data_IF_186784971435
#
_entry.id   IF_186784971435
#
_cell.length_a   1.000
_cell.length_b   1.000
_cell.length_c   1.000
_cell.angle_alpha   90.00
_cell.angle_beta   90.00
_cell.angle_gamma   90.00
#
_symmetry.space_group_name_H-M   'P 1'
#
loop_
_entity.id
_entity.type
_entity.pdbx_description
1 polymer ?
#
# COMPACT_ATOMS: atom_id res chain seq x y z
N UNK A 1 -35.15 -0.94 -18.83
CA UNK A 1 -34.56 -0.81 -17.57
C UNK A 1 -33.20 -0.34 -17.11
N UNK A 2 -32.81 0.65 -16.84
CA UNK A 2 -31.45 1.36 -16.14
C UNK A 2 -30.62 -0.10 -15.93
N UNK A 3 -29.28 0.17 -16.60
CA UNK A 3 -28.57 -1.09 -16.24
C UNK A 3 -28.45 -0.80 -14.45
N UNK A 4 -28.68 -1.92 -13.65
CA UNK A 4 -28.36 -1.70 -12.21
C UNK A 4 -27.03 -1.56 -12.20
N UNK A 5 -26.85 -0.26 -11.85
CA UNK A 5 -25.14 0.38 -11.17
C UNK A 5 -25.01 -0.19 -10.10
N UNK A 6 -23.70 -1.09 -10.34
CA UNK A 6 -22.96 -1.65 -8.76
C UNK A 6 -22.14 -0.85 -7.75
N UNK A 7 -22.43 -1.00 -6.31
CA UNK A 7 -22.25 -0.38 -5.08
C UNK A 7 -21.18 -0.38 -4.53
N UNK A 8 -20.29 0.62 -4.18
CA UNK A 8 -18.59 0.53 -4.13
C UNK A 8 -18.83 1.39 -2.72
N UNK A 9 -17.75 0.64 -1.44
CA UNK A 9 -17.42 1.00 -0.24
C UNK A 9 -16.17 1.73 -0.38
N UNK A 10 -16.00 3.07 0.27
CA UNK A 10 -14.87 3.91 0.55
C UNK A 10 -14.18 2.81 1.60
N UNK A 11 -12.94 2.92 1.43
CA UNK A 11 -11.82 2.02 1.97
C UNK A 11 -11.75 2.58 3.44
N UNK A 12 -11.41 3.81 3.50
CA UNK A 12 -11.10 4.77 4.99
C UNK A 12 -11.88 4.96 5.26
N UNK A 13 -13.01 5.52 5.06
CA UNK A 13 -14.65 5.48 5.69
C UNK A 13 -15.69 4.65 5.95
N UNK A 14 -16.02 3.88 4.94
CA UNK A 14 -16.71 2.79 4.85
C UNK A 14 -18.18 3.26 4.04
N UNK A 15 -18.16 4.89 3.88
CA UNK A 15 -19.56 4.59 3.15
C UNK A 15 -19.22 4.53 1.75
N UNK A 16 -20.84 4.15 1.42
CA UNK A 16 -21.35 3.29 0.21
C UNK A 16 -21.82 4.39 -0.86
N UNK A 17 -21.04 4.27 -2.02
CA UNK A 17 -21.86 4.93 -3.27
C UNK A 17 -22.29 4.29 -4.57
N UNK A 18 -23.27 4.31 -5.30
CA UNK A 18 -23.20 3.74 -6.39
C UNK A 18 -22.29 4.02 -7.40
N UNK A 19 -22.01 3.33 -7.96
CA UNK A 19 -20.82 3.82 -9.15
C UNK A 19 -21.54 4.26 -10.36
N UNK A 20 -20.63 5.44 -11.13
CA UNK A 20 -21.09 6.12 -12.26
C UNK A 20 -19.93 5.99 -13.07
N UNK A 21 -20.16 5.94 -14.46
CA UNK A 21 -19.48 5.91 -15.68
C UNK A 21 -18.34 7.39 -15.52
N UNK A 22 -17.82 6.72 -15.78
CA UNK A 22 -16.34 8.41 -15.56
C UNK A 22 -16.05 8.43 -17.07
N UNK A 23 -15.58 9.89 -17.25
CA UNK A 23 -15.34 10.37 -18.56
C UNK A 23 -13.70 10.36 -18.67
N UNK A 24 -12.83 10.52 -19.81
CA UNK A 24 -11.75 11.06 -20.03
C UNK A 24 -11.38 12.30 -18.71
N UNK A 25 -9.89 11.80 -18.11
CA UNK A 25 -10.11 12.87 -16.94
C UNK A 25 -10.70 13.24 -15.26
N UNK A 26 -12.26 12.50 -15.52
CA UNK A 26 -12.57 12.52 -14.57
C UNK A 26 -11.98 11.50 -13.39
N UNK A 27 -12.33 11.95 -12.01
CA UNK A 27 -11.84 10.65 -11.01
C UNK A 27 -13.26 11.45 -9.93
N UNK A 28 -13.85 10.15 -9.01
CA UNK A 28 -14.65 9.46 -8.35
C UNK A 28 -13.73 9.84 -6.92
N UNK A 29 -14.47 10.79 -5.85
CA UNK A 29 -14.19 11.34 -4.29
C UNK A 29 -14.95 11.50 -4.02
N UNK A 30 -15.01 10.34 -2.70
CA UNK A 30 -15.78 10.41 -0.98
C UNK A 30 -16.06 11.45 -0.84
N UNK A 31 -17.20 11.84 -0.54
CA UNK A 31 -17.40 13.50 -0.20
C UNK A 31 -17.34 13.53 1.24
N UNK A 32 -17.18 11.83 2.24
CA UNK A 32 -16.89 11.97 4.00
C UNK A 32 -15.24 12.15 4.15
N UNK A 33 -14.70 11.79 3.52
CA UNK A 33 -13.67 11.44 3.55
C UNK A 33 -12.08 12.32 2.35
N UNK A 34 -12.93 12.49 1.71
CA UNK A 34 -12.22 13.63 0.42
C UNK A 34 -11.32 11.89 -0.19
N UNK A 35 -11.44 11.13 0.24
CA UNK A 35 -10.35 10.16 -0.72
C UNK A 35 -10.52 9.76 -2.26
N UNK A 36 -9.93 9.71 -3.19
CA UNK A 36 -10.16 9.27 -4.45
C UNK A 36 -11.02 8.14 -4.36
N UNK A 37 -12.24 7.23 -4.58
CA UNK A 37 -12.67 6.07 -5.04
C UNK A 37 -11.96 5.07 -5.99
N UNK A 38 -12.01 5.96 -7.16
CA UNK A 38 -11.92 5.09 -8.56
C UNK A 38 -11.27 6.13 -9.52
N UNK A 39 -10.40 5.81 -10.89
CA UNK A 39 -10.24 7.07 -11.59
C UNK A 39 -10.67 6.28 -12.82
N UNK A 40 -10.54 7.24 -14.23
CA UNK A 40 -10.96 6.61 -15.29
C UNK A 40 -9.46 6.04 -15.56
N UNK A 41 -9.40 5.10 -16.21
CA UNK A 41 -8.41 4.82 -17.17
C UNK A 41 -9.04 3.76 -18.47
N UNK A 42 -8.04 4.28 -19.53
CA UNK A 42 -8.45 4.25 -20.73
C UNK A 42 -7.61 2.73 -21.21
N UNK A 43 -7.10 2.10 -20.60
CA UNK A 43 -6.36 0.95 -20.35
C UNK A 43 -7.37 -0.62 -20.67
N UNK A 44 -7.78 -1.04 -21.16
CA UNK A 44 -8.49 -2.35 -21.00
C UNK A 44 -7.57 -3.83 -21.02
N UNK A 45 -8.00 -4.87 -20.39
CA UNK A 45 -7.56 -5.97 -19.90
C UNK A 45 -6.55 -6.39 -21.32
N UNK A 46 -6.71 -6.76 -22.73
CA UNK A 46 -5.56 -6.97 -23.24
C UNK A 46 -4.00 -5.57 -23.04
N UNK A 47 -4.39 -4.44 -22.72
CA UNK A 47 -3.11 -3.65 -22.83
C UNK A 47 -3.23 -3.53 -21.44
N UNK A 48 -3.58 -4.46 -20.23
CA UNK A 48 -3.02 -4.58 -19.24
C UNK A 48 -2.11 -5.83 -19.49
N UNK A 49 -2.68 -7.26 -19.87
CA UNK A 49 -1.67 -8.03 -20.38
C UNK A 49 -0.31 -7.78 -21.19
N UNK A 50 -0.31 -7.01 -21.81
CA UNK A 50 1.00 -6.33 -23.22
C UNK A 50 1.78 -5.88 -22.11
N UNK A 51 1.27 -4.79 -20.93
CA UNK A 51 2.37 -4.14 -20.13
C UNK A 51 2.61 -5.31 -19.04
N UNK A 52 1.84 -6.54 -18.17
CA UNK A 52 2.34 -7.62 -17.23
C UNK A 52 3.38 -8.70 -17.85
N UNK A 53 3.07 -8.89 -19.52
CA UNK A 53 3.97 -9.59 -20.00
C UNK A 53 5.33 -8.75 -20.37
N UNK A 54 5.32 -7.65 -20.78
CA UNK A 54 6.63 -6.54 -21.07
C UNK A 54 7.43 -6.46 -19.49
N UNK A 55 6.91 -6.46 -18.84
CA UNK A 55 7.42 -6.62 -17.23
C UNK A 55 7.85 -7.41 -16.54
N UNK A 56 7.65 -8.76 -17.02
CA UNK A 56 7.89 -10.29 -17.02
C UNK A 56 9.49 -10.17 -17.88
N UNK A 57 9.37 -9.78 -18.89
CA UNK A 57 10.34 -10.07 -19.93
C UNK A 57 11.77 -9.13 -19.06
N UNK A 58 11.00 -7.73 -18.66
CA UNK A 58 12.25 -6.69 -18.70
C UNK A 58 12.98 -7.29 -16.62
N UNK A 59 11.83 -7.86 -15.87
CA UNK A 59 12.23 -8.39 -14.84
C UNK A 59 13.20 -9.73 -14.52
N UNK A 60 12.68 -10.02 -16.06
CA UNK A 60 14.27 -11.26 -16.53
C UNK A 60 15.11 -10.61 -16.65
N UNK A 61 15.38 -9.73 -17.21
CA UNK A 61 16.85 -9.01 -18.37
C UNK A 61 17.28 -8.18 -16.57
N UNK A 62 16.49 -7.75 -15.97
CA UNK A 62 17.01 -6.32 -14.47
C UNK A 62 17.43 -7.65 -13.34
N UNK A 63 17.32 -8.91 -13.53
CA UNK A 63 18.08 -9.96 -12.50
C UNK A 63 18.76 -10.46 -13.35
N UNK A 64 19.48 -10.93 -14.38
CA UNK A 64 20.24 -11.29 -15.09
C UNK A 64 21.58 -10.78 -15.63
N UNK A 65 21.09 -9.56 -15.59
CA UNK A 65 22.25 -8.34 -15.87
C UNK A 65 22.86 -7.91 -14.79
N UNK A 66 24.33 -7.72 -14.52
CA UNK A 66 24.51 -6.56 -13.39
C UNK A 66 23.90 -5.30 -12.69
N UNK A 67 23.82 -5.10 -12.22
CA UNK A 67 23.06 -3.81 -11.19
C UNK A 67 24.40 -2.49 -11.13
N UNK A 68 25.61 -3.29 -10.86
CA UNK A 68 26.63 -2.20 -10.82
C UNK A 68 27.89 -2.94 -11.19
N UNK A 69 28.50 -2.02 -11.99
CA UNK A 69 30.03 -2.91 -12.29
C UNK A 69 31.11 -1.70 -11.32
N UNK A 70 31.93 -2.53 -10.52
CA UNK A 70 33.12 -1.60 -9.87
C UNK A 70 34.43 -2.09 -10.01
N UNK A 71 35.31 -0.83 -10.08
CA UNK A 71 36.54 -1.31 -10.59
C UNK A 71 37.28 -0.61 -9.43
N UNK A 72 38.71 -1.48 -8.73
CA UNK A 72 39.51 -1.46 -7.87
C UNK A 72 40.81 -1.58 -8.91
N UNK A 73 41.90 -0.67 -8.70
CA UNK A 73 43.14 -2.13 -8.71
C UNK A 73 43.30 -2.51 -9.88
N UNK A 74 42.67 -2.54 -11.06
CA UNK A 74 42.14 -3.67 -12.34
C UNK A 74 41.54 -5.04 -11.99
N UNK A 75 40.60 -5.03 -10.48
CA UNK A 75 40.20 -6.43 -10.32
C UNK A 75 38.56 -5.87 -10.86
N UNK A 76 37.66 -6.31 -11.51
CA UNK A 76 36.84 -5.65 -11.80
C UNK A 76 35.26 -7.09 -10.91
N UNK A 77 34.87 -6.27 -9.91
CA UNK A 77 33.24 -6.76 -9.62
C UNK A 77 31.82 -6.46 -10.34
N UNK A 78 31.18 -7.19 -10.40
CA UNK A 78 29.53 -6.95 -10.99
C UNK A 78 29.16 -7.48 -10.23
N UNK A 79 27.59 -7.30 -9.67
CA UNK A 79 27.01 -7.83 -9.12
C UNK A 79 25.25 -7.19 -9.56
N UNK A 80 24.75 -8.38 -9.88
CA UNK A 80 23.52 -8.57 -9.66
C UNK A 80 22.40 -8.42 -8.26
N UNK A 81 21.36 -8.60 -8.37
CA UNK A 81 20.56 -8.53 -7.14
C UNK A 81 20.64 -10.07 -6.45
N UNK A 82 20.75 -10.93 -7.62
CA UNK A 82 20.61 -12.19 -7.27
C UNK A 82 22.03 -12.67 -6.35
N UNK A 83 22.92 -11.89 -7.02
CA UNK A 83 24.41 -12.18 -6.30
C UNK A 83 24.46 -11.46 -5.40
N UNK A 84 23.87 -10.76 -4.84
CA UNK A 84 24.05 -9.93 -3.63
C UNK A 84 23.29 -10.60 -2.20
N UNK A 85 21.96 -11.42 -2.86
CA UNK A 85 21.80 -11.92 -1.61
C UNK A 85 22.46 -13.06 -1.64
N UNK A 86 22.74 -14.07 -3.12
CA UNK A 86 23.57 -14.88 -2.47
C UNK A 86 25.01 -15.10 -2.02
N UNK A 87 25.41 -13.54 -1.68
CA UNK A 87 26.72 -13.27 -1.14
C UNK A 87 26.36 -13.11 0.56
N UNK A 88 25.29 -12.29 0.62
CA UNK A 88 24.73 -12.18 1.95
C UNK A 88 24.11 -13.23 2.67
N UNK A 89 23.46 -14.02 1.90
CA UNK A 89 23.34 -15.39 2.47
C UNK A 89 24.56 -16.69 2.88
N UNK A 90 25.68 -16.29 2.19
CA UNK A 90 27.21 -17.21 2.58
C UNK A 90 28.11 -16.33 3.48
N UNK A 91 27.40 -15.20 3.76
CA UNK A 91 28.21 -14.58 4.91
C UNK A 91 27.63 -14.45 6.22
N UNK A 92 26.20 -15.57 5.89
CA UNK A 92 25.64 -16.02 7.46
C UNK A 92 24.67 -14.92 8.09
N UNK A 93 24.13 -13.75 7.04
CA UNK A 93 22.96 -12.87 7.47
C UNK A 93 21.92 -13.12 6.51
N UNK A 94 21.20 -14.64 7.41
CA UNK A 94 20.39 -15.02 6.65
C UNK A 94 18.99 -14.19 6.49
N UNK A 95 18.48 -13.27 7.73
CA UNK A 95 17.48 -12.73 8.05
C UNK A 95 17.50 -11.56 6.52
N UNK A 96 18.45 -10.87 6.39
CA UNK A 96 18.50 -9.85 5.54
C UNK A 96 18.54 -10.64 4.15
N UNK A 97 19.07 -11.80 3.62
CA UNK A 97 19.21 -11.99 2.73
C UNK A 97 17.46 -12.37 2.03
N UNK A 98 16.67 -13.17 3.38
CA UNK A 98 15.71 -13.68 3.02
C UNK A 98 14.87 -12.38 2.97
N UNK A 99 14.52 -11.65 3.52
CA UNK A 99 13.94 -10.35 3.62
C UNK A 99 13.99 -10.04 2.08
N UNK A 100 14.92 -9.74 1.71
CA UNK A 100 15.89 -8.93 0.19
C UNK A 100 15.47 -9.84 -0.79
N UNK A 101 15.37 -11.14 -0.65
CA UNK A 101 15.01 -11.56 -1.62
C UNK A 101 13.32 -11.98 -1.88
N UNK A 102 12.85 -11.92 -0.69
CA UNK A 102 11.44 -12.34 -0.72
C UNK A 102 10.69 -10.72 -1.65
N UNK A 103 11.39 -9.43 -1.27
CA UNK A 103 11.08 -8.17 -1.30
C UNK A 103 11.66 -7.64 -2.94
N UNK A 104 12.35 -8.34 -3.17
CA UNK A 104 13.20 -7.78 -4.64
C UNK A 104 13.26 -8.65 -5.87
N UNK A 105 12.66 -10.09 -5.20
CA UNK A 105 12.13 -11.34 -6.04
C UNK A 105 11.69 -12.01 -6.25
N UNK A 106 11.35 -12.41 -4.72
CA UNK A 106 9.79 -13.21 -5.03
C UNK A 106 9.06 -13.11 -5.58
N UNK A 107 8.05 -11.41 -4.77
CA UNK A 107 6.74 -11.18 -4.53
C UNK A 107 7.12 -10.21 -5.79
N UNK A 108 8.10 -9.36 -6.05
CA UNK A 108 7.64 -8.97 -7.76
C UNK A 108 7.25 -10.23 -8.62
N UNK A 109 8.05 -10.93 -8.78
CA UNK A 109 7.93 -12.39 -9.70
C UNK A 109 6.34 -12.93 -9.60
N UNK A 110 5.87 -13.36 -8.12
CA UNK A 110 4.91 -14.30 -8.05
C UNK A 110 3.72 -12.75 -8.29
N UNK A 111 4.22 -11.83 -8.18
CA UNK A 111 2.62 -10.56 -8.13
C UNK A 111 2.53 -10.44 -9.79
N UNK A 112 3.54 -10.70 -10.56
CA UNK A 112 3.67 -10.70 -12.54
C UNK A 112 2.81 -11.80 -13.01
N UNK A 113 3.12 -13.09 -12.19
CA UNK A 113 2.82 -14.07 -12.60
C UNK A 113 1.33 -14.39 -12.40
N UNK A 114 0.91 -13.99 -11.00
CA UNK A 114 -0.71 -13.59 -10.66
C UNK A 114 -1.17 -12.96 -11.68
N UNK A 115 -0.70 -12.09 -11.75
CA UNK A 115 -1.56 -10.47 -13.08
C UNK A 115 -1.55 -11.62 -14.06
N UNK A 116 -0.33 -12.44 -14.51
CA UNK A 116 -0.81 -12.99 -15.90
C UNK A 116 -1.83 -13.86 -16.09
N UNK A 117 -2.14 -14.93 -15.01
CA UNK A 117 -2.76 -15.92 -14.54
C UNK A 117 -4.40 -15.32 -14.31
N UNK A 118 -4.36 -13.85 -14.28
CA UNK A 118 -5.98 -13.25 -14.31
C UNK A 118 -6.33 -12.55 -15.77
N UNK A 119 -5.24 -11.68 -15.90
CA UNK A 119 -5.11 -11.05 -17.40
C UNK A 119 -5.42 -11.92 -18.58
N UNK A 120 -4.74 -13.07 -18.43
CA UNK A 120 -4.47 -13.56 -19.69
C UNK A 120 -6.37 -13.87 -20.41
N UNK A 121 -7.02 -14.83 -18.85
CA UNK A 121 -8.69 -15.29 -19.76
C UNK A 121 -9.55 -14.25 -19.54
N UNK A 122 -9.15 -13.30 -18.65
CA UNK A 122 -9.84 -11.94 -19.04
C UNK A 122 -10.03 -11.25 -20.53
N UNK A 123 -8.72 -11.14 -20.97
CA UNK A 123 -8.33 -11.11 -22.20
C UNK A 123 -9.29 -11.86 -23.06
N UNK A 124 -9.19 -13.20 -23.18
CA UNK A 124 -9.74 -13.86 -23.86
C UNK A 124 -11.58 -13.88 -23.65
N UNK A 125 -12.17 -13.27 -22.23
CA UNK A 125 -13.43 -12.69 -21.86
C UNK A 125 -13.53 -14.33 -21.35
N UNK A 126 -12.91 -14.83 -21.14
CA UNK A 126 -13.73 -16.12 -20.13
C UNK A 126 -13.07 -16.04 -18.86
N UNK A 127 -13.74 -16.58 -17.32
CA UNK A 127 -13.66 -16.65 -15.75
C UNK A 127 -12.19 -17.32 -15.37
N UNK A 128 -11.57 -16.46 -15.09
CA UNK A 128 -9.85 -17.35 -14.95
C UNK A 128 -10.53 -18.52 -13.60
N UNK A 129 -9.06 -19.60 -13.77
CA UNK A 129 -9.43 -20.84 -12.74
C UNK A 129 -9.25 -19.66 -11.30
N UNK A 130 -10.13 -20.20 -10.21
CA UNK A 130 -9.59 -20.02 -9.00
C UNK A 130 -9.77 -18.67 -9.16
N UNK A 131 -10.31 -17.90 -9.68
CA UNK A 131 -10.59 -16.31 -9.50
C UNK A 131 -10.50 -15.39 -8.35
N UNK A 132 -11.00 -15.79 -7.36
CA UNK A 132 -11.39 -15.82 -5.95
C UNK A 132 -10.03 -15.46 -5.17
N UNK A 133 -9.29 -17.07 -5.49
CA UNK A 133 -7.72 -17.10 -4.51
C UNK A 133 -7.15 -15.98 -5.18
N UNK A 134 -6.92 -16.09 -6.40
CA UNK A 134 -5.52 -14.97 -7.17
C UNK A 134 -6.09 -13.89 -6.99
N UNK A 135 -7.08 -13.35 -6.93
CA UNK A 135 -7.03 -11.53 -6.53
C UNK A 135 -6.99 -11.51 -5.17
N UNK A 136 -7.32 -12.64 -4.28
CA UNK A 136 -7.03 -12.82 -2.78
C UNK A 136 -5.28 -12.62 -2.96
N UNK A 137 -5.09 -13.54 -3.27
CA UNK A 137 -3.43 -13.32 -3.16
C UNK A 137 -2.65 -12.60 -3.73
N UNK A 138 -3.48 -12.04 -4.64
CA UNK A 138 -2.66 -10.52 -5.22
C UNK A 138 -3.07 -9.44 -4.54
N UNK A 139 -3.66 -9.32 -3.84
CA UNK A 139 -4.13 -8.12 -3.08
C UNK A 139 -3.63 -8.31 -1.52
N UNK A 140 -3.26 -9.16 -1.19
CA UNK A 140 -2.33 -9.04 -0.11
C UNK A 140 -0.37 -9.24 -0.48
N UNK A 141 -0.48 -9.29 -1.86
CA UNK A 141 1.07 -9.05 -2.42
C UNK A 141 1.24 -7.69 -3.02
N UNK A 142 0.12 -7.08 -3.21
CA UNK A 142 0.24 -5.52 -3.57
C UNK A 142 0.75 -4.41 -2.79
N UNK A 143 0.93 -4.52 -1.32
CA UNK A 143 1.67 -3.83 -0.54
C UNK A 143 3.50 -3.79 -0.57
N UNK A 144 3.64 -4.80 -0.83
CA UNK A 144 4.54 -5.32 -0.63
C UNK A 144 5.76 -5.10 -2.21
N UNK A 145 5.15 -5.06 -2.73
CA UNK A 145 6.44 -4.88 -3.78
C UNK A 145 7.13 -3.56 -4.15
N UNK A 146 8.58 -3.71 -3.40
CA UNK A 146 9.41 -3.04 -3.44
C UNK A 146 10.04 -2.27 -4.53
N UNK A 147 9.93 -2.84 -5.22
CA UNK A 147 10.98 -2.46 -6.56
C UNK A 147 11.79 -0.92 -6.74
N UNK A 148 10.38 -0.13 -6.87
CA UNK A 148 10.82 1.44 -6.79
C UNK A 148 11.75 1.51 -6.02
N UNK A 149 11.82 0.84 -4.74
CA UNK A 149 12.64 1.13 -3.46
C UNK A 149 14.01 0.61 -3.79
N UNK A 150 14.19 -0.25 -4.51
CA UNK A 150 15.02 -0.96 -4.69
C UNK A 150 16.03 -0.18 -5.37
N UNK A 151 15.38 0.75 -6.79
CA UNK A 151 16.26 1.31 -7.75
C UNK A 151 16.81 2.67 -6.73
N UNK A 152 16.19 3.44 -5.73
CA UNK A 152 16.32 4.16 -5.17
C UNK A 152 17.61 3.83 -4.30
N UNK A 153 17.62 2.62 -3.29
CA UNK A 153 18.94 2.03 -3.03
C UNK A 153 19.77 1.90 -3.76
N UNK A 154 19.70 1.09 -4.93
CA UNK A 154 20.89 1.18 -6.19
C UNK A 154 21.49 2.68 -6.04
N UNK A 155 20.95 3.09 -5.97
CA UNK A 155 21.52 5.02 -6.42
C UNK A 155 21.94 5.95 -5.46
N UNK A 156 21.80 5.20 -4.34
CA UNK A 156 22.24 5.72 -3.00
C UNK A 156 23.98 4.93 -3.01
N UNK A 157 23.35 3.37 -2.94
CA UNK A 157 24.95 2.87 -2.78
C UNK A 157 26.08 2.79 -4.11
N UNK A 158 25.15 3.27 -5.51
CA UNK A 158 26.21 3.73 -6.29
C UNK A 158 27.31 4.62 -6.19
N UNK A 159 26.30 5.92 -5.52
CA UNK A 159 26.87 7.62 -4.94
C UNK A 159 27.73 6.96 -4.11
N UNK A 160 27.65 6.42 -2.75
CA UNK A 160 28.43 5.90 -1.58
C UNK A 160 29.86 5.17 -1.97
N UNK A 161 29.48 4.75 -3.22
CA UNK A 161 30.58 3.65 -3.82
C UNK A 161 31.74 4.45 -4.50
N UNK A 162 31.10 5.97 -5.23
CA UNK A 162 31.93 6.23 -5.93
C UNK A 162 32.68 7.15 -5.44
N UNK A 163 32.65 7.42 -4.37
CA UNK A 163 33.43 8.67 -3.63
C UNK A 163 34.78 7.79 -3.35
N UNK A 164 34.78 5.86 -3.67
CA UNK A 164 36.25 5.28 -2.82
C UNK A 164 36.71 4.26 -4.52
N UNK A 165 35.78 4.22 -5.22
CA UNK A 165 36.28 3.59 -6.45
C UNK A 165 35.01 4.28 -7.56
N UNK A 166 35.92 3.54 -8.84
CA UNK A 166 35.01 3.88 -10.40
C UNK A 166 33.93 2.98 -10.03
N UNK A 167 32.93 3.43 -10.51
CA UNK A 167 31.53 2.84 -9.99
C UNK A 167 31.13 2.92 -11.50
N UNK A 168 30.69 1.89 -12.52
CA UNK A 168 29.88 2.67 -13.75
C UNK A 168 27.86 1.89 -13.80
N UNK A 169 27.16 2.10 -13.76
CA UNK A 169 25.58 1.57 -13.67
C UNK A 169 26.24 0.50 -14.75
N UNK A 170 25.48 -0.76 -14.17
CA UNK A 170 25.09 -1.85 -15.45
C UNK A 170 23.78 -2.34 -16.11
N UNK A 171 23.69 -3.00 -16.89
CA UNK A 171 22.33 -2.89 -17.92
C UNK A 171 21.24 -3.42 -16.85
N UNK A 172 21.36 -4.16 -15.45
CA UNK A 172 20.24 -4.69 -14.78
C UNK A 172 19.81 -3.13 -14.13
N UNK A 173 20.40 -1.99 -14.00
CA UNK A 173 20.09 -0.55 -13.10
C UNK A 173 18.67 -0.02 -14.46
N UNK A 174 19.05 -0.32 -15.23
CA UNK A 174 18.04 0.69 -16.37
C UNK A 174 17.06 -0.79 -16.49
N UNK A 175 17.12 -2.17 -16.81
CA UNK A 175 15.90 -2.68 -16.28
C UNK A 175 15.51 -2.69 -15.30
N UNK A 176 15.92 -2.50 -13.92
CA UNK A 176 15.27 -2.21 -12.65
C UNK A 176 14.33 -0.97 -12.34
N UNK A 177 14.96 0.46 -13.67
CA UNK A 177 14.30 1.36 -13.59
C UNK A 177 13.09 1.17 -14.61
N UNK A 178 12.95 0.52 -15.56
CA UNK A 178 12.15 -0.18 -16.91
C UNK A 178 10.82 -0.53 -16.05
N UNK A 179 11.33 -1.37 -14.97
CA UNK A 179 10.34 -2.21 -14.30
C UNK A 179 9.66 -1.65 -13.34
N UNK A 180 10.00 -0.52 -12.75
CA UNK A 180 9.93 0.55 -11.50
C UNK A 180 8.93 1.16 -12.49
N UNK A 181 8.97 1.76 -13.11
CA UNK A 181 7.99 2.21 -13.78
C UNK A 181 6.36 1.40 -14.52
N UNK A 182 6.44 0.10 -15.17
CA UNK A 182 5.88 -1.19 -15.39
C UNK A 182 5.02 -1.44 -14.18
N UNK A 183 6.17 -1.63 -13.31
CA UNK A 183 5.38 -2.21 -11.69
C UNK A 183 4.52 -1.03 -11.30
N UNK A 184 4.66 0.40 -11.37
CA UNK A 184 3.96 1.31 -10.73
C UNK A 184 2.67 1.58 -11.91
N UNK A 185 2.84 1.39 -12.80
CA UNK A 185 1.85 1.19 -13.98
C UNK A 185 0.67 0.36 -13.62
N UNK A 186 1.50 -0.87 -13.48
CA UNK A 186 0.14 -2.39 -13.12
C UNK A 186 -0.10 -2.40 -11.79
N UNK A 187 0.30 -1.23 -10.53
CA UNK A 187 0.10 -1.19 -9.20
C UNK A 187 -1.29 -0.13 -9.01
N UNK A 188 -1.58 0.14 -10.54
CA UNK A 188 -3.07 1.24 -10.67
C UNK A 188 -4.01 -0.33 -10.55
N UNK A 189 -3.72 -1.86 -10.39
CA UNK A 189 -4.62 -2.19 -11.25
C UNK A 189 -4.56 -2.99 -9.36
N UNK A 190 -5.99 -2.63 -8.89
CA UNK A 190 -6.13 -3.26 -7.51
C UNK A 190 -7.08 -4.66 -8.02
N UNK A 191 -6.96 -5.71 -6.87
CA UNK A 191 -7.79 -6.72 -6.87
C UNK A 191 -9.02 -6.38 -6.86
N UNK A 192 -9.88 -5.15 -6.69
CA UNK A 192 -11.08 -4.47 -6.77
C UNK A 192 -11.71 -4.32 -8.49
N UNK A 193 -10.32 -3.61 -9.34
CA UNK A 193 -10.58 -3.64 -10.35
C UNK A 193 -10.64 -4.53 -11.42
N UNK A 194 -10.14 -5.81 -11.17
CA UNK A 194 -10.24 -7.00 -11.70
C UNK A 194 -11.23 -7.65 -12.15
N UNK A 195 -12.07 -7.44 -10.83
CA UNK A 195 -13.59 -7.91 -10.73
C UNK A 195 -14.34 -7.08 -11.57
N UNK A 196 -13.92 -5.64 -11.38
CA UNK A 196 -14.86 -4.97 -12.26
C UNK A 196 -14.69 -4.98 -13.51
N UNK A 197 -13.62 -5.53 -14.12
CA UNK A 197 -13.50 -5.76 -15.54
C UNK A 197 -14.27 -6.67 -15.67
N UNK A 198 -14.11 -7.64 -14.97
CA UNK A 198 -14.72 -8.90 -15.16
C UNK A 198 -16.17 -9.02 -15.14
N UNK A 199 -16.93 -8.08 -14.11
CA UNK A 199 -18.36 -7.03 -13.97
C UNK A 199 -18.89 -6.76 -15.77
N UNK A 200 -17.85 -6.11 -16.07
CA UNK A 200 -18.18 -5.42 -17.46
C UNK A 200 -18.33 -6.35 -18.66
N UNK A 201 -17.63 -6.98 -18.00
CA UNK A 201 -17.55 -8.27 -19.51
C UNK A 201 -18.07 -9.50 -19.18
N UNK A 202 -19.23 -9.31 -18.20
CA UNK A 202 -20.43 -10.49 -18.20
C UNK A 202 -19.85 -11.78 -17.47
N UNK A 203 -18.60 -11.52 -17.21
CA UNK A 203 -18.07 -12.98 -16.80
C UNK A 203 -18.55 -13.44 -15.58
N UNK A 204 -18.91 -12.42 -14.59
CA UNK A 204 -19.71 -12.70 -13.25
C UNK A 204 -20.91 -11.75 -13.16
N UNK A 205 -21.72 -12.07 -12.08
CA UNK A 205 -22.48 -10.97 -12.11
C UNK A 205 -22.79 -10.31 -11.17
N UNK A 206 -23.64 -9.13 -10.89
CA UNK A 206 -23.73 -8.08 -9.81
C UNK A 206 -24.72 -8.83 -9.16
N UNK A 207 -24.11 -8.48 -7.90
CA UNK A 207 -25.04 -8.53 -7.12
C UNK A 207 -25.43 -6.96 -5.98
N UNK A 208 -26.72 -7.00 -6.31
CA UNK A 208 -27.25 -5.44 -5.34
C UNK A 208 -27.55 -6.20 -4.18
N UNK A 209 -27.21 -5.61 -2.58
CA UNK A 209 -27.67 -6.03 -1.84
C UNK A 209 -28.90 -5.55 -1.35
N UNK A 210 -29.60 -6.30 -0.25
CA UNK A 210 -31.21 -5.43 -0.74
C UNK A 210 -31.07 -5.65 1.52
N UNK A 211 -30.23 -4.06 1.82
CA UNK A 211 -30.83 -3.98 2.95
C UNK A 211 -32.14 -4.30 3.71
N UNK A 212 -32.27 -5.10 4.84
CA UNK A 212 -33.36 -5.54 5.79
C UNK A 212 -32.44 -4.10 7.00
N UNK A 213 -33.87 -3.73 8.06
CA UNK A 213 -33.61 -2.53 9.15
C UNK A 213 -32.55 -2.93 9.80
N UNK A 214 -32.24 -4.21 9.93
CA UNK A 214 -31.41 -4.82 10.94
C UNK A 214 -29.93 -5.07 9.92
N UNK A 215 -29.80 -4.51 8.49
CA UNK A 215 -28.26 -4.74 7.93
C UNK A 215 -27.39 -3.89 8.05
N UNK A 216 -26.10 -3.71 7.94
CA UNK A 216 -25.13 -2.97 7.67
C UNK A 216 -24.61 -3.10 6.27
N UNK A 217 -24.39 -2.20 5.37
CA UNK A 217 -23.63 -2.58 4.25
C UNK A 217 -22.24 -2.49 4.11
N UNK A 218 -21.34 -3.46 4.11
CA UNK A 218 -19.90 -3.50 4.29
C UNK A 218 -19.52 -3.81 2.38
N UNK A 219 -18.25 -3.50 2.43
CA UNK A 219 -17.45 -3.88 1.00
C UNK A 219 -16.43 -5.05 1.17
N UNK A 220 -16.38 -5.96 0.37
CA UNK A 220 -15.73 -6.87 0.43
C UNK A 220 -14.30 -6.01 0.47
N UNK A 221 -12.94 -6.24 0.97
CA UNK A 221 -11.55 -5.58 0.43
C UNK A 221 -11.00 -6.39 -0.54
N UNK A 222 -11.46 -7.49 -0.86
CA UNK A 222 -10.91 -8.02 -2.01
C UNK A 222 -11.44 -7.62 -3.16
N UNK A 223 -13.23 -7.75 -3.16
CA UNK A 223 -13.67 -8.15 -4.66
C UNK A 223 -13.91 -6.47 -4.42
N UNK A 224 -14.00 -6.11 -3.44
CA UNK A 224 -15.22 -4.68 -4.01
C UNK A 224 -16.80 -4.97 -3.42
N UNK A 225 -17.11 -6.06 -3.72
CA UNK A 225 -18.62 -6.33 -3.75
C UNK A 225 -19.19 -5.75 -2.24
N UNK A 226 -20.06 -4.62 -2.25
CA UNK A 226 -21.16 -4.54 -0.93
C UNK A 226 -21.99 -5.47 -0.92
N UNK A 227 -22.66 -5.85 0.45
CA UNK A 227 -22.93 -6.81 0.94
C UNK A 227 -23.97 -6.69 2.45
N UNK A 228 -24.99 -6.64 2.56
CA UNK A 228 -25.73 -6.55 3.31
C UNK A 228 -25.11 -7.41 4.54
N UNK A 229 -24.53 -6.82 6.29
CA UNK A 229 -24.06 -7.88 6.84
C UNK A 229 -25.48 -7.60 7.84
N UNK A 230 -25.76 -8.43 8.86
CA UNK A 230 -26.54 -8.03 10.34
C UNK A 230 -26.10 -7.85 11.21
N UNK A 231 -26.14 -6.76 12.05
CA UNK A 231 -25.78 -5.78 12.88
C UNK A 231 -25.97 -6.76 13.92
N UNK A 232 -26.55 -7.33 14.19
CA UNK A 232 -26.47 -8.47 16.03
C UNK A 232 -25.21 -8.98 15.61
N UNK A 233 -24.54 -9.72 14.54
CA UNK A 233 -23.18 -10.09 14.55
C UNK A 233 -22.14 -9.90 13.84
N UNK A 234 -22.14 -8.16 14.55
CA UNK A 234 -21.02 -7.37 13.41
C UNK A 234 -19.70 -7.46 13.98
N UNK A 235 -19.30 -8.64 15.01
CA UNK A 235 -17.87 -8.68 14.99
C UNK A 235 -17.47 -10.31 14.33
N UNK A 236 -18.64 -11.79 14.04
CA UNK A 236 -18.60 -12.16 13.93
C UNK A 236 -18.04 -12.27 11.84
N UNK A 237 -17.16 -12.91 11.46
CA UNK A 237 -16.77 -13.27 10.00
C UNK A 237 -17.52 -13.74 8.84
N UNK A 238 -18.35 -12.82 8.38
CA UNK A 238 -19.25 -13.37 6.88
C UNK A 238 -18.24 -13.35 5.88
N UNK A 239 -18.72 -14.54 5.20
CA UNK A 239 -18.10 -14.79 4.08
C UNK A 239 -18.55 -13.45 2.88
N UNK A 240 -17.57 -13.55 1.77
CA UNK A 240 -18.52 -12.85 0.51
C UNK A 240 -18.81 -13.72 -0.10
N UNK A 241 -20.14 -13.24 -0.77
CA UNK A 241 -20.98 -14.21 -1.84
C UNK A 241 -20.10 -14.51 -3.00
N UNK A 242 -18.98 -13.87 -3.58
CA UNK A 242 -18.33 -13.59 -4.77
C UNK A 242 -17.22 -14.02 -4.75
N UNK A 243 -16.42 -14.10 -3.02
CA UNK A 243 -14.70 -14.30 -3.48
C UNK A 243 -14.88 -15.38 -2.33
N UNK A 244 -15.34 -16.05 -1.60
CA UNK A 244 -15.68 -16.16 -0.18
C UNK A 244 -14.51 -15.74 0.68
N UNK A 245 -14.05 -14.50 0.63
CA UNK A 245 -13.05 -13.94 1.16
C UNK A 245 -13.65 -13.39 2.58
N UNK A 246 -13.38 -13.23 4.16
CA UNK A 246 -13.90 -12.95 5.02
C UNK A 246 -14.26 -11.92 5.22
N UNK A 247 -15.37 -11.25 5.15
CA UNK A 247 -15.88 -9.96 5.01
C UNK A 247 -16.46 -9.62 6.58
N UNK A 248 -16.07 -8.35 7.42
CA UNK A 248 -16.03 -7.77 8.26
C UNK A 248 -16.32 -6.24 8.48
N UNK A 249 -17.85 -5.94 9.49
CA UNK A 249 -17.92 -4.60 9.08
C UNK A 249 -16.76 -3.61 9.71
N UNK A 250 -15.98 -3.95 10.62
CA UNK A 250 -15.11 -3.01 11.38
C UNK A 250 -13.72 -4.52 11.07
N UNK A 251 -12.71 -4.61 11.54
CA UNK A 251 -11.39 -5.32 11.56
C UNK A 251 -11.70 -5.57 13.16
N UNK A 252 -11.08 -6.82 13.77
CA UNK A 252 -11.60 -7.68 15.01
C UNK A 252 -10.56 -6.92 15.61
N UNK A 253 -10.37 -6.71 17.01
CA UNK A 253 -9.18 -6.87 18.03
C UNK A 253 -8.26 -5.44 17.28
N UNK A 254 -8.55 -4.42 16.11
CA UNK A 254 -7.47 -3.95 15.29
C UNK A 254 -6.50 -3.26 16.43
N UNK A 255 -7.33 -2.18 17.51
CA UNK A 255 -6.93 -1.28 18.70
C UNK A 255 -5.81 -2.70 19.15
N UNK A 256 -5.64 -4.00 19.68
CA UNK A 256 -5.11 -4.52 20.68
C UNK A 256 -3.76 -5.16 19.38
N UNK A 257 -3.88 -5.50 18.09
CA UNK A 257 -3.01 -5.79 17.25
C UNK A 257 -2.10 -4.92 16.72
N UNK A 258 -2.58 -3.53 16.64
CA UNK A 258 -1.54 -2.70 15.84
C UNK A 258 -1.12 -2.11 17.48
N UNK A 259 -1.10 -2.26 18.76
CA UNK A 259 -0.64 -1.76 19.18
C UNK A 259 0.27 -2.77 19.67
N UNK A 260 0.11 -3.97 19.88
CA UNK A 260 0.83 -5.39 19.98
C UNK A 260 2.22 -5.08 18.82
N UNK A 261 1.94 -4.90 17.52
CA UNK A 261 2.86 -4.62 16.98
C UNK A 261 3.74 -3.45 16.78
N UNK A 262 3.23 -2.40 17.16
CA UNK A 262 3.84 -1.16 17.35
C UNK A 262 4.60 -1.41 19.03
N UNK A 263 4.53 -1.23 19.65
CA UNK A 263 5.47 -2.09 20.68
C UNK A 263 6.49 -2.67 20.59
N UNK A 264 6.19 -4.14 19.66
CA UNK A 264 7.12 -4.66 19.26
C UNK A 264 8.20 -3.98 18.63
N UNK A 265 7.39 -3.31 17.56
CA UNK A 265 8.24 -2.36 16.59
C UNK A 265 9.37 -1.44 17.31
N UNK A 266 9.13 -1.02 18.46
CA UNK A 266 9.03 0.59 18.97
C UNK A 266 10.35 -0.48 19.98
N UNK A 267 10.33 -1.67 20.11
CA UNK A 267 11.64 -2.38 21.25
C UNK A 267 12.69 -2.72 20.21
N UNK A 268 12.20 -3.64 18.85
CA UNK A 268 13.43 -3.81 17.79
C UNK A 268 14.13 -2.57 17.67
N UNK A 269 13.24 -1.03 17.34
CA UNK A 269 14.09 0.20 16.82
C UNK A 269 15.26 0.36 17.19
N UNK A 270 15.49 0.24 19.16
CA UNK A 270 16.35 0.20 19.75
C UNK A 270 17.61 -0.67 19.43
N UNK A 271 17.67 -2.17 19.09
CA UNK A 271 18.71 -2.84 18.54
C UNK A 271 18.78 -2.59 16.92
N UNK A 272 18.15 -2.02 16.59
CA UNK A 272 18.14 -1.70 14.97
C UNK A 272 19.18 -0.28 15.00
N UNK A 273 18.97 0.90 16.20
CA UNK A 273 19.85 1.64 15.72
C UNK A 273 21.27 1.69 16.75
N UNK A 274 21.31 0.60 17.35
CA UNK A 274 22.25 0.58 18.41
C UNK A 274 23.30 -0.25 17.52
N UNK A 275 23.42 -1.48 17.39
CA UNK A 275 23.92 -2.59 16.75
C UNK A 275 24.68 -1.91 15.42
N UNK A 276 25.83 -2.15 15.05
CA UNK A 276 25.96 -2.33 13.37
C UNK A 276 25.55 -3.02 12.51
N UNK A 277 25.27 -1.62 11.57
CA UNK A 277 24.28 -2.08 10.46
C UNK A 277 25.36 -2.66 9.67
N UNK A 278 26.55 -2.42 9.72
CA UNK A 278 27.69 -2.53 8.44
C UNK A 278 29.04 -2.84 8.86
N UNK A 279 29.96 -3.92 8.89
CA UNK A 279 30.92 -4.46 9.27
C UNK A 279 31.71 -4.36 7.90
N UNK A 280 32.85 -3.50 8.29
CA UNK A 280 34.25 -3.83 6.86
C UNK A 280 35.53 -4.26 7.98
N UNK A 281 35.96 -5.75 7.29
CA UNK A 281 36.81 -6.26 7.21
C UNK A 281 37.94 -5.16 6.49
N UNK A 282 39.26 -5.12 6.49
CA UNK A 282 40.08 -4.76 5.68
C UNK A 282 41.68 -5.06 6.39
N UNK A 283 42.38 -4.91 5.63
CA UNK A 283 43.59 -5.80 6.11
C UNK A 283 44.60 -4.56 7.33
N UNK A 284 43.96 -3.10 7.17
CA UNK A 284 43.95 -2.02 7.32
C UNK A 284 43.55 -1.68 9.43
N UNK A 285 42.55 -2.54 9.50
CA UNK A 285 41.57 -3.09 10.74
C UNK A 285 39.92 -2.61 10.20
N UNK A 286 39.70 -3.60 11.95
CA UNK A 286 38.04 -3.68 11.35
C UNK A 286 37.27 -2.65 11.98
N UNK A 287 36.66 -2.39 11.14
CA UNK A 287 35.62 -1.08 11.28
C UNK A 287 34.01 -1.15 11.34
N UNK A 288 33.47 -1.09 12.66
CA UNK A 288 31.94 -1.61 12.77
C UNK A 288 31.00 -0.33 12.85
N UNK A 289 30.24 0.15 11.88
CA UNK A 289 28.99 1.52 11.67
C UNK A 289 27.74 1.13 12.36
N UNK A 290 27.46 1.90 13.21
CA UNK A 290 26.00 2.07 13.21
C UNK A 290 25.55 3.04 12.09
N UNK A 291 24.00 3.13 12.03
CA UNK A 291 23.20 3.69 10.96
C UNK A 291 23.45 5.11 11.67
N UNK A 292 23.75 5.43 12.44
CA UNK A 292 24.02 7.15 13.03
C UNK A 292 25.11 6.98 12.72
N UNK A 293 25.89 6.00 12.84
CA UNK A 293 28.07 5.97 12.63
C UNK A 293 28.11 6.85 11.30
N UNK A 294 27.76 5.80 10.67
CA UNK A 294 27.31 6.11 9.32
C UNK A 294 27.38 7.00 8.76
N UNK A 295 25.77 8.38 9.00
CA UNK A 295 25.21 9.36 8.82
C UNK A 295 26.34 10.43 9.27
N UNK A 296 27.26 10.57 10.13
CA UNK A 296 28.07 11.41 10.74
C UNK A 296 29.32 11.51 10.21
N UNK A 297 29.98 9.97 9.70
CA UNK A 297 31.23 9.90 9.13
C UNK A 297 31.15 10.45 7.55
N UNK A 298 29.72 10.34 7.23
CA UNK A 298 29.28 11.03 5.99
C UNK A 298 29.58 12.16 6.14
N UNK A 299 29.35 13.33 6.87
CA UNK A 299 28.76 14.30 7.10
C UNK A 299 30.19 15.10 7.26
N UNK A 300 30.99 14.39 8.26
CA UNK A 300 32.86 14.69 8.61
C UNK A 300 33.31 14.88 7.07
N UNK A 301 33.02 13.87 6.07
CA UNK A 301 33.45 13.71 4.91
C UNK A 301 33.24 14.48 4.28
N UNK A 302 32.03 15.12 4.17
CA UNK A 302 31.43 16.23 3.60
C UNK A 302 30.66 15.99 2.14
N UNK A 303 30.08 14.93 2.56
CA UNK A 303 28.95 14.46 1.59
C UNK A 303 27.35 14.69 2.64
N UNK A 304 27.21 16.03 2.80
CA UNK A 304 26.23 16.39 3.96
C UNK A 304 24.76 15.68 2.81
N UNK A 305 24.59 15.48 1.66
CA UNK A 305 23.47 15.71 0.82
C UNK A 305 23.56 13.71 1.27
N UNK A 306 23.99 13.14 1.01
CA UNK A 306 23.88 11.50 1.40
C UNK A 306 23.58 11.40 3.09
N UNK A 307 24.57 11.91 3.34
CA UNK A 307 24.32 12.08 5.20
C UNK A 307 22.54 12.33 5.68
N UNK A 308 22.23 13.42 4.42
CA UNK A 308 20.98 13.86 4.88
C UNK A 308 19.84 12.89 4.24
N UNK A 309 20.01 12.18 3.58
CA UNK A 309 18.88 11.47 2.93
C UNK A 309 19.13 9.83 3.29
N UNK A 310 20.46 9.25 4.13
CA UNK A 310 20.09 8.41 5.32
C UNK A 310 19.77 8.57 6.29
N UNK A 311 19.89 10.09 6.80
CA UNK A 311 19.18 10.20 8.50
C UNK A 311 17.93 9.75 8.33
N UNK A 312 17.65 10.66 7.26
CA UNK A 312 16.22 11.04 7.06
C UNK A 312 15.18 9.25 6.56
N UNK A 313 15.61 8.62 5.64
CA UNK A 313 15.10 7.51 5.32
C UNK A 313 15.40 5.98 6.76
N UNK A 314 16.47 6.22 7.54
CA UNK A 314 17.08 5.10 8.39
C UNK A 314 16.17 5.62 10.17
N UNK A 315 16.09 7.07 10.61
CA UNK A 315 15.80 7.35 11.78
C UNK A 315 14.21 8.37 11.72
N UNK A 316 14.76 9.09 10.86
CA UNK A 316 12.95 9.93 11.21
C UNK A 316 11.87 9.08 10.39
N UNK A 317 12.17 8.59 9.19
CA UNK A 317 11.13 7.82 8.39
C UNK A 317 10.73 6.99 9.42
N UNK A 318 10.89 6.00 9.87
CA UNK A 318 10.26 5.07 11.08
C UNK A 318 9.88 5.39 12.13
N UNK A 319 10.44 6.21 13.00
CA UNK A 319 10.04 7.23 13.96
C UNK A 319 8.53 8.22 13.58
N UNK A 320 9.00 8.52 12.66
CA UNK A 320 7.66 9.28 11.69
C UNK A 320 6.26 8.39 11.96
N UNK A 321 6.38 7.20 11.37
CA UNK A 321 5.71 5.96 11.37
C UNK A 321 5.16 5.75 12.96
N UNK A 322 6.13 5.48 13.70
CA UNK A 322 5.89 4.72 15.02
C UNK A 322 4.77 5.71 15.91
N UNK A 323 5.33 7.22 15.71
CA UNK A 323 4.33 8.13 16.22
C UNK A 323 2.90 8.35 15.57
N UNK A 324 3.01 8.56 14.38
CA UNK A 324 1.85 8.63 13.82
C UNK A 324 0.86 7.61 13.97
N UNK A 325 1.04 6.43 13.35
CA UNK A 325 0.13 5.25 14.15
C UNK A 325 -0.08 5.06 15.15
N UNK A 326 0.45 5.71 16.22
CA UNK A 326 0.65 5.43 18.17
C UNK A 326 -0.61 6.78 18.36
N UNK A 327 -0.52 8.06 17.82
CA UNK A 327 -1.37 8.83 17.79
C UNK A 327 -2.63 8.30 16.87
N UNK A 328 -2.63 7.83 15.91
CA UNK A 328 -4.42 7.57 14.78
C UNK A 328 -4.86 6.46 16.37
N UNK A 329 -3.64 5.36 16.76
CA UNK A 329 -4.50 4.06 17.94
C UNK A 329 -4.99 4.98 19.16
N UNK A 330 -3.90 5.99 19.50
CA UNK A 330 -4.63 6.51 20.84
C UNK A 330 -5.88 7.43 20.79
N UNK A 331 -5.90 8.17 19.50
CA UNK A 331 -7.38 9.53 19.39
C UNK A 331 -8.65 8.08 19.10
N UNK A 332 -8.47 7.00 18.36
CA UNK A 332 -9.56 5.87 18.48
C UNK A 332 -9.90 5.52 19.68
N UNK A 333 -8.74 5.43 20.38
CA UNK A 333 -8.95 4.63 21.84
C UNK A 333 -9.99 5.63 22.57
N UNK A 334 -9.26 6.89 22.32
CA UNK A 334 -10.21 8.27 23.25
C UNK A 334 -11.65 8.04 22.67
N UNK A 335 -12.14 7.97 21.54
CA UNK A 335 -13.72 7.65 20.45
C UNK A 335 -13.78 9.56 20.22
N UNK A 336 -12.09 10.22 20.01
CA UNK A 336 -12.66 11.18 19.60
C UNK A 336 -13.00 11.75 17.93
N UNK A 337 -13.88 12.49 17.78
CA UNK A 337 -14.66 12.63 16.51
C UNK A 337 -13.48 13.95 15.52
N UNK A 338 -12.90 14.32 16.55
CA UNK A 338 -12.04 15.46 15.73
C UNK A 338 -11.32 15.02 14.50
N UNK A 339 -10.98 16.29 13.66
CA UNK A 339 -10.24 16.10 12.79
C UNK A 339 -10.41 14.91 11.65
N UNK A 340 -11.07 13.95 11.88
CA UNK A 340 -11.48 12.61 10.93
C UNK A 340 -10.37 13.00 9.41
N UNK A 341 -10.96 14.17 9.00
CA UNK A 341 -10.31 14.36 7.31
C UNK A 341 -9.18 14.17 7.41
N UNK A 342 -8.30 14.96 8.49
CA UNK A 342 -6.53 14.88 8.44
C UNK A 342 -6.80 13.75 9.11
N UNK A 343 -6.78 13.06 10.02
CA UNK A 343 -6.49 11.46 10.30
C UNK A 343 -6.48 10.45 9.33
N UNK A 344 -7.29 10.38 8.27
CA UNK A 344 -7.70 9.75 7.50
C UNK A 344 -6.44 10.37 6.10
N UNK A 345 -5.77 11.05 6.14
CA UNK A 345 -5.01 11.59 5.62
C UNK A 345 -3.52 11.28 6.26
N UNK A 346 -3.22 11.26 7.04
CA UNK A 346 -1.85 11.02 8.07
C UNK A 346 -1.98 9.26 7.65
N UNK A 347 -3.19 8.54 7.90
CA UNK A 347 -3.34 6.99 7.89
C UNK A 347 -2.83 7.18 6.27
N UNK A 348 -3.24 7.91 5.38
CA UNK A 348 -2.57 7.46 4.05
C UNK A 348 -1.34 7.92 3.85
N UNK A 349 -0.68 8.77 4.35
CA UNK A 349 0.46 9.31 4.21
C UNK A 349 1.52 8.08 4.95
N UNK A 350 0.74 7.70 6.14
CA UNK A 350 1.89 6.64 6.55
C UNK A 350 1.74 5.37 5.62
N UNK A 351 0.94 4.85 5.33
CA UNK A 351 0.64 3.92 3.90
C UNK A 351 1.60 4.32 3.17
N UNK A 352 1.60 5.27 2.69
CA UNK A 352 2.25 6.04 1.70
C UNK A 352 4.02 5.32 1.78
N UNK A 353 4.38 6.43 3.22
CA UNK A 353 5.61 6.09 3.35
C UNK A 353 5.56 4.68 3.76
N UNK A 354 4.93 3.42 4.40
CA UNK A 354 5.25 2.27 3.95
C UNK A 354 6.31 2.15 3.57
N UNK A 355 6.05 1.85 1.85
CA UNK A 355 6.46 1.01 1.05
C UNK A 355 7.95 1.66 1.04
N UNK A 356 8.63 2.71 1.37
CA UNK A 356 9.60 3.76 1.44
C UNK A 356 10.78 3.17 2.39
N UNK A 357 10.24 2.39 3.30
CA UNK A 357 11.03 2.15 4.87
C UNK A 357 11.94 1.13 4.53
N UNK A 358 11.94 0.19 3.46
CA UNK A 358 12.86 -1.33 3.60
C UNK A 358 14.44 -0.21 2.47
N UNK A 359 14.51 0.99 2.35
CA UNK A 359 15.72 1.66 1.46
C UNK A 359 17.07 0.90 1.97
N UNK A 360 17.28 1.17 2.91
CA UNK A 360 18.44 0.95 4.17
C UNK A 360 18.49 -0.60 3.88
N UNK A 361 17.84 -1.63 3.89
CA UNK A 361 18.31 -3.12 3.69
C UNK A 361 18.82 -3.17 2.53
N UNK A 362 18.22 -2.48 1.05
CA UNK A 362 18.76 -2.82 -0.38
C UNK A 362 19.78 -2.08 -0.21
N UNK A 363 20.07 -0.87 0.27
CA UNK A 363 21.53 -0.31 0.29
C UNK A 363 22.43 -1.30 1.08
N UNK A 364 22.31 -1.43 2.22
CA UNK A 364 23.41 -2.21 2.43
C UNK A 364 23.50 -3.75 2.19
N UNK A 365 22.91 -4.55 1.40
CA UNK A 365 22.80 -5.59 0.56
C UNK A 365 23.50 -5.45 -0.46
N UNK A 366 23.76 -4.09 -1.73
CA UNK A 366 23.97 -3.91 -2.42
C UNK A 366 25.69 -3.45 -1.97
N UNK A 367 26.09 -3.01 -1.34
CA UNK A 367 27.12 -2.55 -0.85
C UNK A 367 27.68 -3.78 -0.49
N UNK A 368 27.24 -4.42 0.71
CA UNK A 368 28.24 -6.10 0.73
C UNK A 368 28.26 -6.75 -0.30
N UNK A 369 27.66 -6.59 -1.34
CA UNK A 369 27.67 -7.63 -2.35
C UNK A 369 28.78 -6.88 -3.57
N UNK A 370 29.30 -5.40 -4.00
CA UNK A 370 30.11 -4.46 -4.86
C UNK A 370 31.27 -4.50 -4.18
N UNK A 371 31.43 -4.55 -2.53
CA UNK A 371 32.75 -3.71 -1.68
C UNK A 371 33.30 -5.20 -1.22
N UNK A 372 32.92 -6.56 -2.08
CA UNK A 372 33.63 -7.99 -1.86
C UNK A 372 35.13 -8.29 -2.73
N UNK A 373 35.92 -7.57 -2.61
CA UNK A 373 37.31 -8.08 -2.61
C UNK A 373 38.12 -8.81 -1.98
N UNK A 374 38.31 -10.45 -3.17
CA UNK A 374 38.83 -11.26 -1.98
C UNK A 374 40.34 -10.69 -1.14
N UNK A 375 40.67 -10.48 -0.53
CA UNK A 375 42.18 -10.70 0.23
C UNK A 375 42.55 -9.08 0.68
N UNK A 376 41.61 -8.32 -0.23
CA UNK A 376 41.26 -6.84 0.67
C UNK A 376 40.90 -6.19 1.46
N UNK A 377 39.23 -6.23 1.35
CA UNK A 377 38.47 -5.54 1.71
C UNK A 377 37.03 -6.66 2.06
N UNK A 378 36.21 -6.91 2.37
CA UNK A 378 34.88 -7.76 2.86
C UNK A 378 33.78 -6.51 3.55
N UNK A 379 32.68 -6.12 2.84
CA UNK A 379 31.90 -5.90 4.00
C UNK A 379 30.62 -6.30 3.72
N UNK A 380 30.08 -6.58 5.58
CA UNK A 380 28.99 -7.91 5.44
C UNK A 380 27.91 -6.74 6.51
N UNK A 381 26.88 -7.15 5.99
CA UNK A 381 25.80 -6.95 6.52
C UNK A 381 26.03 -7.25 8.67
N UNK A 382 25.43 -6.24 8.97
CA UNK A 382 25.47 -6.60 10.65
C UNK A 382 24.17 -6.68 11.10
N UNK A 383 23.94 -7.16 12.37
CA UNK A 383 22.82 -7.54 13.00
C UNK A 383 21.94 -6.81 12.87
N UNK A 384 22.31 -5.21 13.12
CA UNK A 384 21.32 -3.95 13.41
C UNK A 384 20.84 -3.62 11.82
N UNK A 385 20.87 -4.23 10.82
CA UNK A 385 20.72 -4.70 9.31
C UNK A 385 19.14 -5.40 9.33
N UNK A 386 19.31 -6.50 10.17
CA UNK A 386 18.33 -7.62 10.24
C UNK A 386 17.08 -6.91 11.32
N UNK A 387 17.86 -5.97 12.66
CA UNK A 387 16.93 -5.68 13.36
C UNK A 387 15.95 -4.32 12.76
N UNK A 388 16.80 -3.52 11.86
CA UNK A 388 15.62 -2.67 11.14
C UNK A 388 14.74 -2.91 10.11
N UNK A 389 15.22 -4.20 9.34
CA UNK A 389 14.64 -4.95 8.47
C UNK A 389 12.99 -5.39 9.60
N UNK A 390 13.42 -6.27 10.31
CA UNK A 390 11.80 -6.30 11.22
C UNK A 390 10.95 -5.20 12.16
N UNK A 391 11.84 -4.47 11.99
CA UNK A 391 10.76 -2.75 12.37
C UNK A 391 10.12 -2.46 10.89
N UNK A 392 10.76 -2.65 10.04
CA UNK A 392 9.67 -2.13 8.86
C UNK A 392 8.91 -2.96 8.58
N UNK A 393 8.90 -4.44 8.32
CA UNK A 393 7.88 -5.21 9.14
C UNK A 393 6.69 -5.15 9.71
N UNK A 394 7.31 -5.27 10.72
CA UNK A 394 6.58 -5.05 12.09
C UNK A 394 5.31 -3.63 12.12
N UNK A 395 6.00 -2.78 11.43
CA UNK A 395 5.51 -1.28 11.63
C UNK A 395 4.40 -1.27 10.44
N UNK A 396 4.26 -2.01 8.91
CA UNK A 396 3.83 -2.07 7.95
C UNK A 396 2.58 -3.06 8.20
N UNK A 397 2.77 -4.27 8.98
CA UNK A 397 1.72 -5.09 9.46
C UNK A 397 1.14 -3.69 10.02
N UNK A 398 1.49 -3.20 11.02
CA UNK A 398 0.66 -2.23 12.28
C UNK A 398 -0.54 -1.73 11.74
N UNK A 399 0.06 -0.74 10.37
CA UNK A 399 -0.58 0.13 9.42
C UNK A 399 -1.79 -0.68 8.76
N UNK A 400 -1.47 -2.45 8.23
CA UNK A 400 -2.37 -3.24 8.03
C UNK A 400 -3.40 -3.36 8.87
N UNK A 401 -2.91 -3.62 10.26
CA UNK A 401 -4.03 -4.14 10.83
C UNK A 401 -4.89 -2.97 11.52
N UNK A 402 -4.52 -1.89 11.73
CA UNK A 402 -5.03 -0.45 11.99
C UNK A 402 -6.32 -0.61 11.19
N UNK A 403 -7.89 0.32 11.75
CA UNK A 403 -8.89 0.10 10.45
C UNK A 403 -9.46 1.43 11.15
N UNK A 404 -9.15 2.68 9.68
CA UNK A 404 -9.34 3.78 10.20
C UNK A 404 -11.38 4.20 10.01
N UNK A 405 -11.65 3.20 9.92
CA UNK A 405 -13.62 3.34 9.54
C UNK A 405 -13.68 3.79 11.19
N UNK A 406 -13.41 2.97 11.98
CA UNK A 406 -13.16 3.21 13.46
C UNK A 406 -13.44 4.21 14.11
N UNK A 407 -12.48 5.22 13.90
CA UNK A 407 -12.78 6.55 13.78
C UNK A 407 -13.93 7.28 13.65
N UNK A 408 -14.57 7.15 12.31
CA UNK A 408 -15.62 8.03 11.64
C UNK A 408 -17.47 7.02 11.94
N UNK A 409 -17.04 5.80 12.73
CA UNK A 409 -18.03 5.70 13.64
C UNK A 409 -18.35 6.52 15.14
N UNK A 410 -17.51 7.27 15.20
CA UNK A 410 -17.49 7.96 16.33
C UNK A 410 -18.37 9.62 16.09
N UNK A 411 -18.14 9.79 14.55
CA UNK A 411 -19.12 10.73 14.20
C UNK A 411 -20.80 11.02 13.74
N UNK A 412 -21.56 11.86 14.53
CA UNK A 412 -23.03 11.73 14.44
C UNK A 412 -23.34 11.60 13.03
N UNK A 413 -24.35 10.95 13.10
CA UNK A 413 -25.19 10.43 11.47
C UNK A 413 -25.44 11.74 10.96
N UNK A 414 -25.77 12.88 11.18
CA UNK A 414 -26.06 13.63 10.30
C UNK A 414 -24.58 14.66 9.04
N UNK A 415 -23.92 13.65 9.32
CA UNK A 415 -22.43 14.04 8.29
C UNK A 415 -22.75 12.90 7.62
N UNK A 416 -23.53 11.87 7.49
CA UNK A 416 -23.73 11.26 6.65
C UNK A 416 -24.73 11.58 5.09
N UNK A 417 -24.64 11.84 4.25
CA UNK A 417 -25.74 11.91 2.88
C UNK A 417 -26.53 10.78 2.98
N UNK A 418 -27.64 10.88 2.91
CA UNK A 418 -28.66 9.79 3.39
C UNK A 418 -28.56 8.45 2.29
N UNK A 419 -28.46 6.94 2.47
CA UNK A 419 -28.55 6.48 1.82
C UNK A 419 -29.75 5.97 1.06
N UNK A 420 -29.81 6.15 -0.60
CA UNK A 420 -30.83 5.84 -1.13
C UNK A 420 -31.38 4.63 -1.08
N UNK A 421 -32.45 4.48 -0.25
CA UNK A 421 -33.13 3.37 0.46
C UNK A 421 -34.12 3.72 1.56
N UNK A 422 -33.66 4.25 2.41
CA UNK A 422 -34.38 4.70 3.50
C UNK A 422 -35.30 5.76 3.52
N UNK A 423 -36.44 5.89 2.86
CA UNK A 423 -37.35 6.53 2.79
C UNK A 423 -38.19 6.28 4.41
N UNK A 424 -37.98 6.66 5.45
CA UNK A 424 -39.36 6.80 6.56
C UNK A 424 -39.99 7.06 6.03
N UNK A 425 -41.66 6.01 6.18
CA UNK A 425 -43.00 6.79 6.04
C UNK A 425 -43.06 8.15 6.90
N UNK A 426 -43.35 9.35 6.37
CA UNK A 426 -43.64 10.36 6.11
C UNK A 426 -45.00 10.13 7.68
N UNK A 427 -44.34 10.63 9.06
CA UNK A 427 -45.32 10.72 10.09
C UNK A 427 -46.31 11.63 9.53
N UNK A 428 -48.01 10.95 9.46
CA UNK A 428 -49.06 11.44 9.38
C UNK A 428 -48.97 13.42 10.70
N UNK A 429 -48.98 14.17 10.39
CA UNK A 429 -49.04 15.05 11.05
C UNK A 429 -50.28 15.88 11.08
N UNK A 430 -51.34 15.03 11.83
CA UNK A 430 -52.20 15.33 12.75
C UNK A 430 -52.77 16.91 12.65
N UNK A 431 -53.18 17.63 11.56
CA UNK A 431 -53.33 19.04 11.74
C UNK A 431 -54.72 19.01 11.29
N UNK A 432 -54.59 20.34 12.74
CA UNK A 432 -56.14 20.13 13.56
C UNK A 432 -57.16 21.70 12.31
N UNK A 433 -58.12 21.54 12.21
CA UNK A 433 -59.00 21.95 11.25
C UNK A 433 -59.65 23.38 11.73
N UNK A 434 -58.73 24.19 10.97
CA UNK A 434 -59.47 25.36 11.94
C UNK A 434 -60.15 26.50 10.93
N UNK A 435 -61.38 26.58 10.83
CA UNK A 435 -62.54 27.11 10.25
C UNK A 435 -61.98 28.85 9.75
N UNK A 436 -62.53 29.32 8.47
CA UNK A 436 -62.28 30.15 8.30
C UNK A 436 -63.78 31.07 7.92
N UNK A 437 -63.29 32.21 8.33
CA UNK A 437 -64.71 33.39 8.48
C UNK A 437 -64.88 33.90 7.23
N UNK A 438 -65.97 33.54 6.75
CA UNK A 438 -66.94 35.04 5.71
C UNK A 438 -66.86 35.93 5.69
N UNK A 439 -66.12 36.44 4.51
CA UNK A 439 -66.92 37.97 4.54
C UNK A 439 -67.37 38.21 3.20
N UNK A 440 -68.67 38.10 2.85
CA UNK A 440 -69.54 39.46 2.21
C UNK A 440 -69.13 40.53 2.39
N UNK A 441 -68.93 41.50 0.79
CA UNK A 441 -69.93 41.91 -0.38
C UNK A 441 -69.10 43.12 -0.79
N UNK A 442 -69.49 43.59 -2.20
CA UNK A 442 -70.12 44.36 -2.95
C UNK A 442 -69.10 45.70 -2.97
N UNK A 443 -68.26 46.49 -4.30
CA UNK A 443 -69.56 47.33 -4.94
C UNK A 443 -68.88 47.78 -5.76
N UNK A 444 -69.29 47.85 -7.21
CA UNK A 444 -68.84 48.62 -8.39
C UNK A 444 -67.52 49.13 -8.44
N UNK A 445 -67.39 49.54 -10.07
CA UNK A 445 -67.77 49.77 -11.34
C UNK A 445 -66.99 50.68 -12.03
N UNK A 446 -66.73 50.60 -13.62
CA UNK A 446 -66.62 51.74 -14.08
C UNK A 446 -64.89 51.72 -14.53
N UNK A 447 -64.35 51.93 -15.40
CA UNK A 447 -64.35 53.05 -16.66
C UNK A 447 -62.13 53.28 -17.20
N UNK A 448 -61.89 52.72 -18.03
CA UNK A 448 -62.43 52.73 -19.57
C UNK A 448 -61.44 51.84 -20.09
#
# INVERSE_FOLDING_TARGET
MAPASPLISCEHCGSVYRRQELGPGEQASCDRCGTVLWRYSGIHPPGWLALALAALIVFGIANAYPVAIMRVQGMVREASLPDAIAITWQQGHEVVAIMTGLAGFVLPLLQLLLLLAVLYPLAVGVRPPAFALTTRLLGLLEPWSMVPVFVLGVLVAVVKLAGMASVSPGVGLAGFAALTVLLTILGRLSSQSLWHYAERGGIVDIHLPRPASDHALAGCHVCGQVQALPLAHSETAHRCLRCDSPVHLRKPDHLARTWALIIAAAILYIPANVLPVMDIQSLFGDSAHTILGGVIELWQTGSWDIALIVFVASVMVPMTKLLALSVLAWQVQRGSAANLRQRTRLYGMVEFIGQWSMLDVFVVILLAALAQFQGLMSISAAPGAGAFGMVVILTMLAAMSFDPRRGWDAAPADAVPPTPGTARPAAESGGAMATMPSVDNATQKQEE
#
